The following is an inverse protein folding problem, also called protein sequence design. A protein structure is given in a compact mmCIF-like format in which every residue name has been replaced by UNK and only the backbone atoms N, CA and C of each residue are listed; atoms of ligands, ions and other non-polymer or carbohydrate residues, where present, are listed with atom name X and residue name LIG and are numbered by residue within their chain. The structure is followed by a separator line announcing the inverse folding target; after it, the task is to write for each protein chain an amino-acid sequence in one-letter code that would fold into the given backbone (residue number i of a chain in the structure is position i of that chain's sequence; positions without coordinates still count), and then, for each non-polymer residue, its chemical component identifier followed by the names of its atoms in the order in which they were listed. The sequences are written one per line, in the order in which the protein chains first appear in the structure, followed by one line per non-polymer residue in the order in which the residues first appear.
data_IF_334482002462
#
_entry.id   IF_334482002462
#
_cell.length_a   1.000
_cell.length_b   1.000
_cell.length_c   1.000
_cell.angle_alpha   90.00
_cell.angle_beta   90.00
_cell.angle_gamma   90.00
#
_symmetry.space_group_name_H-M   'P 1'
#
loop_
_entity.id
_entity.type
_entity.pdbx_description
1 polymer ?
#
# COMPACT_ATOMS: atom_id res chain seq x y z
N UNK A 1 -3.33 -2.50 27.92
CA UNK A 1 -2.97 -3.71 27.97
C UNK A 1 -4.34 -4.06 26.44
N UNK A 2 -3.80 -4.82 24.94
CA UNK A 2 -4.83 -4.56 23.96
C UNK A 2 -5.26 -6.25 24.32
N UNK A 3 -7.04 -5.81 24.48
CA UNK A 3 -7.82 -7.07 24.36
C UNK A 3 -7.27 -8.51 23.66
N UNK A 4 -6.89 -9.93 24.37
CA UNK A 4 -7.00 -10.73 23.08
C UNK A 4 -8.62 -10.79 22.87
N UNK A 5 -8.42 -10.60 21.33
CA UNK A 5 -9.04 -11.14 20.15
C UNK A 5 -9.87 -12.27 20.32
N UNK A 6 -11.24 -12.45 19.95
CA UNK A 6 -11.69 -14.05 20.35
C UNK A 6 -11.63 -14.78 18.45
N UNK A 7 -10.51 -15.38 18.91
CA UNK A 7 -9.45 -16.04 17.44
C UNK A 7 -10.88 -17.13 17.33
N UNK A 8 -11.40 -16.98 16.00
CA UNK A 8 -12.57 -18.23 15.62
C UNK A 8 -11.61 -18.35 14.39
N UNK A 9 -10.70 -20.07 14.04
CA UNK A 9 -10.31 -20.41 12.84
C UNK A 9 -10.78 -20.94 11.81
N UNK A 10 -12.48 -21.57 12.32
CA UNK A 10 -12.98 -22.20 11.70
C UNK A 10 -13.95 -21.46 10.53
N UNK A 11 -13.33 -21.47 9.12
CA UNK A 11 -13.95 -20.97 7.69
C UNK A 11 -15.04 -20.87 7.62
N UNK A 12 -15.63 -21.86 7.73
CA UNK A 12 -17.24 -22.07 7.64
C UNK A 12 -17.54 -21.96 5.99
N UNK A 13 -18.62 -21.43 5.66
CA UNK A 13 -19.11 -21.34 4.38
C UNK A 13 -19.83 -20.15 4.34
N UNK A 14 -19.82 -19.03 3.32
CA UNK A 14 -20.27 -17.84 3.24
C UNK A 14 -21.78 -18.43 2.77
N UNK A 15 -23.08 -17.75 3.60
CA UNK A 15 -24.21 -17.58 3.86
C UNK A 15 -24.84 -17.22 2.07
N UNK A 16 -25.44 -17.79 0.84
CA UNK A 16 -25.97 -17.33 -0.32
C UNK A 16 -26.59 -15.54 0.35
N UNK A 17 -26.53 -15.35 -1.01
CA UNK A 17 -26.90 -13.52 -0.88
C UNK A 17 -28.73 -13.51 -0.32
N UNK A 18 -29.78 -14.22 -0.26
CA UNK A 18 -30.81 -14.26 -0.30
C UNK A 18 -30.56 -13.89 1.81
N UNK A 19 -29.71 -14.70 2.24
CA UNK A 19 -29.77 -15.14 3.66
C UNK A 19 -28.76 -14.14 4.59
N UNK A 20 -28.07 -13.12 3.30
CA UNK A 20 -27.37 -11.93 4.20
C UNK A 20 -28.20 -10.65 4.10
N UNK A 21 -29.31 -10.55 2.77
CA UNK A 21 -29.91 -9.57 2.53
C UNK A 21 -31.05 -9.50 4.07
N UNK A 22 -32.18 -10.92 4.10
CA UNK A 22 -32.98 -10.93 4.82
C UNK A 22 -33.06 -11.56 6.18
N UNK A 23 -31.61 -11.89 6.44
CA UNK A 23 -31.00 -12.26 7.94
C UNK A 23 -31.83 -13.70 8.17
N UNK A 24 -31.87 -14.06 9.29
CA UNK A 24 -32.10 -15.45 10.33
C UNK A 24 -33.77 -14.80 10.29
N UNK A 25 -34.49 -16.04 9.89
CA UNK A 25 -36.04 -15.87 9.80
C UNK A 25 -36.47 -16.37 11.08
N UNK A 26 -37.79 -15.98 11.82
CA UNK A 26 -37.96 -16.49 12.51
C UNK A 26 -38.10 -18.04 12.56
N UNK A 27 -37.94 -19.30 13.69
CA UNK A 27 -37.66 -20.65 13.15
C UNK A 27 -37.09 -21.32 12.66
N UNK A 28 -36.25 -20.74 12.15
CA UNK A 28 -35.00 -20.93 11.23
C UNK A 28 -34.03 -21.46 12.41
N UNK A 29 -32.64 -22.63 11.77
CA UNK A 29 -31.96 -22.89 12.76
C UNK A 29 -31.07 -22.33 12.20
N UNK A 30 -29.77 -21.72 12.43
CA UNK A 30 -28.92 -21.09 11.89
C UNK A 30 -27.44 -22.15 11.28
N UNK A 31 -27.12 -22.52 10.70
CA UNK A 31 -25.99 -23.32 10.11
C UNK A 31 -25.22 -23.07 10.75
N UNK A 32 -24.23 -24.32 10.94
CA UNK A 32 -23.02 -23.63 11.88
C UNK A 32 -22.09 -23.34 10.98
N UNK A 33 -22.12 -24.27 9.90
CA UNK A 33 -21.07 -23.33 8.68
C UNK A 33 -21.03 -21.89 8.44
N UNK A 34 -22.55 -21.62 8.22
CA UNK A 34 -22.86 -20.12 8.45
C UNK A 34 -22.35 -19.24 8.96
N UNK A 35 -22.38 -19.69 10.77
CA UNK A 35 -22.09 -19.04 11.66
C UNK A 35 -20.78 -19.11 11.99
N UNK A 36 -19.62 -20.41 11.59
CA UNK A 36 -18.66 -19.70 11.47
C UNK A 36 -17.63 -19.14 10.85
N UNK A 37 -18.76 -18.39 9.25
CA UNK A 37 -18.09 -17.99 8.37
C UNK A 37 -17.88 -16.70 8.99
N UNK A 38 -18.99 -16.27 9.55
CA UNK A 38 -19.23 -14.63 10.02
C UNK A 38 -18.22 -14.60 11.08
N UNK A 39 -18.61 -15.31 12.09
CA UNK A 39 -17.35 -15.71 13.15
C UNK A 39 -15.81 -15.54 13.04
N UNK A 40 -15.30 -16.30 11.90
CA UNK A 40 -13.67 -16.27 11.41
C UNK A 40 -14.03 -14.69 10.64
N UNK A 41 -14.60 -14.30 9.63
CA UNK A 41 -14.82 -13.05 8.95
C UNK A 41 -14.61 -11.60 10.22
N UNK A 42 -15.47 -11.59 11.36
CA UNK A 42 -14.94 -10.85 12.29
C UNK A 42 -13.59 -10.84 12.98
N UNK A 43 -13.36 -12.04 13.10
CA UNK A 43 -12.14 -11.96 13.69
C UNK A 43 -11.03 -11.69 12.74
N UNK A 44 -10.92 -12.09 11.60
CA UNK A 44 -9.90 -11.64 10.95
C UNK A 44 -9.87 -10.45 10.38
N UNK A 45 -11.22 -9.64 10.20
CA UNK A 45 -11.25 -8.25 10.28
C UNK A 45 -10.76 -7.47 11.31
N UNK A 46 -11.29 -7.60 12.26
CA UNK A 46 -10.45 -7.21 13.66
C UNK A 46 -8.75 -7.50 14.22
N UNK A 47 -8.77 -8.63 13.58
CA UNK A 47 -7.04 -9.02 13.57
C UNK A 47 -6.42 -8.07 12.72
N UNK A 48 -6.67 -7.69 11.43
CA UNK A 48 -6.42 -7.01 10.60
C UNK A 48 -6.24 -5.49 10.89
N UNK A 49 -7.43 -4.58 11.64
CA UNK A 49 -7.11 -3.89 11.96
C UNK A 49 -6.58 -3.49 13.57
N UNK A 50 -6.34 -4.29 14.22
CA UNK A 50 -5.14 -4.59 15.62
C UNK A 50 -3.89 -4.44 14.99
N UNK A 51 -3.85 -5.50 14.11
CA UNK A 51 -2.14 -5.29 13.57
C UNK A 51 -2.00 -4.64 12.86
N UNK A 52 -2.21 -3.63 12.16
CA UNK A 52 -1.57 -3.03 10.88
C UNK A 52 -2.57 -1.36 11.15
N UNK A 53 -3.52 -1.22 11.89
CA UNK A 53 -4.85 -0.05 12.48
C UNK A 53 -4.95 0.32 11.10
N UNK A 54 -5.45 -0.80 9.70
CA UNK A 54 -6.00 -0.33 8.58
C UNK A 54 -4.68 0.39 7.69
N UNK A 55 -3.92 0.25 8.41
CA UNK A 55 -2.72 1.68 7.39
C UNK A 55 -2.01 0.88 6.33
N UNK A 56 -2.13 -0.65 6.48
CA UNK A 56 -1.25 -1.18 5.69
C UNK A 56 -0.71 -0.98 4.04
N UNK A 57 -1.72 -0.66 3.71
CA UNK A 57 -2.31 -0.10 2.27
C UNK A 57 -1.40 0.91 2.39
N UNK A 58 -1.49 2.29 3.01
CA UNK A 58 -0.85 3.59 3.50
C UNK A 58 0.61 3.10 3.81
N UNK A 59 1.46 2.28 4.47
CA UNK A 59 2.59 1.73 4.99
C UNK A 59 3.29 1.52 3.86
N UNK A 60 2.43 0.41 2.59
CA UNK A 60 3.39 0.13 1.80
C UNK A 60 3.53 1.19 0.81
N UNK A 61 2.73 2.01 0.11
CA UNK A 61 2.65 3.13 -0.55
C UNK A 61 3.57 3.88 0.13
N UNK A 62 3.94 4.51 1.35
CA UNK A 62 4.64 5.34 1.93
C UNK A 62 5.91 4.60 1.92
N UNK A 63 6.45 3.32 2.06
CA UNK A 63 7.65 2.44 1.83
C UNK A 63 8.28 2.59 0.24
N UNK A 64 7.24 2.49 -1.04
CA UNK A 64 7.63 3.12 -1.77
C UNK A 64 7.88 4.03 -2.60
N UNK A 65 7.46 4.94 -1.52
CA UNK A 65 7.69 6.57 -1.88
C UNK A 65 8.95 7.10 -1.45
N UNK A 66 9.44 6.42 -0.34
CA UNK A 66 10.22 6.66 0.55
C UNK A 66 11.60 5.82 -0.49
N UNK A 67 11.53 4.93 -0.91
CA UNK A 67 12.21 4.38 -1.79
C UNK A 67 12.86 5.12 -3.13
N UNK A 68 11.74 5.70 -3.85
CA UNK A 68 11.99 6.73 -4.97
C UNK A 68 12.35 7.94 -4.21
N UNK A 69 11.85 8.83 -3.45
CA UNK A 69 13.07 9.47 -3.24
C UNK A 69 14.15 9.46 -2.51
N UNK A 70 14.50 8.13 -1.83
CA UNK A 70 16.20 7.91 -1.72
C UNK A 70 17.17 7.85 -2.62
N UNK A 71 16.45 6.93 -4.04
CA UNK A 71 16.64 6.96 -5.50
C UNK A 71 16.96 8.63 -6.17
N UNK A 72 15.89 9.28 -6.17
CA UNK A 72 16.01 10.76 -6.55
C UNK A 72 17.07 11.73 -5.72
N UNK A 73 17.26 10.94 -4.64
CA UNK A 73 18.22 12.27 -3.32
C UNK A 73 20.27 11.24 -3.71
N UNK A 74 19.63 10.25 -4.44
CA UNK A 74 21.05 8.97 -4.61
C UNK A 74 21.77 9.88 -6.41
N UNK A 75 20.49 10.11 -6.88
CA UNK A 75 21.21 9.98 -8.30
C UNK A 75 21.64 12.09 -8.82
N UNK A 76 22.70 12.27 -9.15
CA UNK A 76 23.09 13.75 -9.55
C UNK A 76 22.44 14.08 -10.54
N UNK A 77 22.10 13.47 -11.72
CA UNK A 77 21.01 13.87 -12.60
C UNK A 77 19.47 13.53 -13.05
N UNK A 78 18.41 13.27 -11.87
CA UNK A 78 17.06 12.58 -11.58
C UNK A 78 15.92 13.27 -12.63
N UNK A 79 16.57 14.35 -12.95
CA UNK A 79 14.98 14.91 -13.73
C UNK A 79 15.58 14.61 -15.52
N UNK A 80 14.38 14.65 -16.21
CA UNK A 80 14.79 14.66 -17.26
C UNK A 80 13.48 15.44 -18.12
N UNK A 81 14.15 16.28 -19.63
CA UNK A 81 13.11 16.86 -20.41
C UNK A 81 13.57 16.36 -21.91
N UNK A 82 12.28 16.76 -23.03
CA UNK A 82 12.66 16.49 -24.25
C UNK A 82 12.91 18.27 -24.44
N UNK A 83 13.78 18.37 -25.35
CA UNK A 83 14.45 20.02 -25.59
C UNK A 83 13.43 19.85 -27.19
N UNK A 84 12.37 21.11 -27.51
CA UNK A 84 11.41 21.05 -28.68
C UNK A 84 12.06 21.44 -29.89
N UNK A 85 13.61 21.99 -29.85
CA UNK A 85 14.74 22.86 -30.70
C UNK A 85 15.09 20.86 -31.69
N UNK A 86 15.57 20.35 -30.57
CA UNK A 86 16.76 19.21 -31.20
C UNK A 86 15.73 18.06 -31.24
N UNK A 87 14.79 18.09 -30.43
CA UNK A 87 13.98 16.78 -30.31
C UNK A 87 14.64 15.34 -29.65
N UNK A 88 15.89 15.90 -28.95
CA UNK A 88 16.50 15.31 -28.15
C UNK A 88 16.37 15.15 -26.61
N UNK A 89 15.98 14.46 -25.93
CA UNK A 89 15.84 13.91 -24.30
C UNK A 89 17.21 14.40 -23.58
N UNK A 90 17.23 15.20 -22.41
CA UNK A 90 18.14 15.11 -21.61
C UNK A 90 17.96 15.11 -20.19
N UNK A 91 19.15 14.34 -19.64
CA UNK A 91 18.79 14.62 -17.77
C UNK A 91 19.50 15.71 -17.05
N UNK A 92 19.09 16.21 -16.38
CA UNK A 92 20.05 16.90 -15.68
C UNK A 92 19.70 16.92 -14.07
N UNK A 93 20.86 17.67 -13.30
CA UNK A 93 20.20 18.15 -12.18
C UNK A 93 22.12 18.81 -11.07
N UNK A 94 22.21 18.10 -10.46
CA UNK A 94 23.36 19.26 -9.48
C UNK A 94 24.55 18.20 -8.52
N UNK A 95 25.74 19.32 -8.82
CA UNK A 95 26.73 18.51 -8.11
C UNK A 95 27.06 19.45 -7.38
N UNK A 96 28.59 19.12 -6.23
CA UNK A 96 29.33 19.91 -5.87
C UNK A 96 30.28 20.13 -7.03
N UNK A 97 30.57 21.96 -6.75
CA UNK A 97 31.63 22.00 -7.61
C UNK A 97 33.51 21.23 -7.65
N UNK A 98 34.32 21.63 -8.14
CA UNK A 98 35.63 20.67 -7.49
C UNK A 98 36.19 21.34 -6.33
N UNK A 99 35.88 22.44 -6.33
CA UNK A 99 36.02 23.00 -5.18
C UNK A 99 35.33 22.85 -3.59
N UNK A 100 33.60 22.21 -3.83
CA UNK A 100 33.24 22.28 -2.74
C UNK A 100 32.82 23.30 -2.15
N UNK A 101 32.77 24.25 -2.54
CA UNK A 101 32.34 25.92 -1.88
C UNK A 101 31.10 26.24 -2.86
N UNK A 102 30.56 25.21 -3.82
CA UNK A 102 29.56 25.69 -4.72
C UNK A 102 28.92 24.62 -5.22
N UNK A 103 27.68 25.08 -5.97
CA UNK A 103 26.88 23.99 -6.59
C UNK A 103 27.29 24.10 -8.22
N UNK A 104 27.28 23.42 -9.23
CA UNK A 104 27.03 23.72 -10.42
C UNK A 104 25.85 22.65 -10.66
N UNK A 105 24.97 23.37 -12.33
CA UNK A 105 24.34 22.51 -12.85
C UNK A 105 25.05 21.43 -13.71
N UNK A 106 24.43 20.43 -13.93
CA UNK A 106 24.77 19.28 -15.24
C UNK A 106 23.89 18.80 -15.62
N UNK A 107 24.23 18.44 -16.89
CA UNK A 107 22.89 18.03 -17.86
C UNK A 107 24.08 17.01 -19.25
N UNK A 108 23.16 16.19 -19.38
CA UNK A 108 23.71 15.22 -20.47
C UNK A 108 22.53 14.84 -21.84
N UNK A 109 23.02 14.58 -22.55
CA UNK A 109 21.86 13.62 -23.92
C UNK A 109 21.77 12.37 -23.30
N UNK A 110 20.44 11.63 -23.19
CA UNK A 110 19.83 10.53 -22.96
C UNK A 110 20.00 10.06 -24.62
N UNK A 111 20.89 8.61 -24.75
CA UNK A 111 21.31 7.92 -25.94
C UNK A 111 20.11 7.04 -26.12
#
# INVERSE_FOLDING_TARGET
MEEQLPKWDSVGVEPPAVLKTDGWQPGMKPSAQHMNWLFNRIYKCLEEIQTNGGTEEIQQELAALQALVAEHQADEMPHEFTDATDLKTYRYGFKTNAAKDGLVFVYEEVL
#
